data_IF_321688266774
#
_entry.id   IF_321688266774
#
_cell.length_a   1.000
_cell.length_b   1.000
_cell.length_c   1.000
_cell.angle_alpha   90.00
_cell.angle_beta   90.00
_cell.angle_gamma   90.00
#
_symmetry.space_group_name_H-M   'P 1'
#
loop_
_entity.id
_entity.type
_entity.pdbx_description
1 polymer ?
#
# COMPACT_ATOMS: atom_id res chain seq x y z
N UNK A 1 -20.25 0.36 3.17
CA UNK A 1 -19.58 0.91 4.55
C UNK A 1 -18.84 2.10 3.98
N UNK A 2 -17.68 2.21 3.38
CA UNK A 2 -16.66 3.14 3.22
C UNK A 2 -17.71 4.77 2.83
N UNK A 3 -19.02 4.86 2.66
CA UNK A 3 -19.76 5.98 2.24
C UNK A 3 -20.42 6.42 3.14
N UNK A 4 -20.89 5.65 4.11
CA UNK A 4 -21.45 5.95 5.75
C UNK A 4 -20.96 5.73 7.22
N UNK A 5 -19.77 4.57 7.02
CA UNK A 5 -19.38 4.53 8.46
C UNK A 5 -18.16 5.92 8.36
N UNK A 6 -17.81 6.08 9.95
CA UNK A 6 -16.91 7.53 10.51
C UNK A 6 -15.83 7.22 9.67
N UNK A 7 -15.37 8.08 9.22
CA UNK A 7 -14.35 8.49 8.24
C UNK A 7 -13.54 6.99 7.36
N UNK A 8 -15.06 6.42 6.69
CA UNK A 8 -14.79 5.24 6.01
C UNK A 8 -13.83 4.42 6.32
N UNK A 9 -14.10 4.07 7.84
CA UNK A 9 -13.02 3.21 8.24
C UNK A 9 -14.30 1.94 8.09
N UNK A 10 -13.09 0.57 8.38
CA UNK A 10 -13.55 -0.89 8.37
C UNK A 10 -12.67 -0.99 9.50
N UNK A 11 -13.51 -1.74 10.95
CA UNK A 11 -12.40 -2.13 11.78
C UNK A 11 -13.81 -3.25 12.35
N UNK A 12 -13.22 -4.12 12.77
CA UNK A 12 -13.97 -5.58 13.53
C UNK A 12 -13.54 -5.84 14.79
N UNK A 13 -14.70 -6.13 15.99
CA UNK A 13 -13.62 -6.54 17.40
C UNK A 13 -12.95 -7.68 17.38
N UNK A 14 -12.93 -7.64 18.55
CA UNK A 14 -12.22 -9.43 18.83
C UNK A 14 -13.01 -10.53 18.31
N UNK A 15 -14.48 -10.37 18.25
CA UNK A 15 -15.05 -11.59 17.73
C UNK A 15 -15.49 -11.36 16.08
N UNK A 16 -14.97 -10.57 15.69
CA UNK A 16 -15.03 -10.21 14.28
C UNK A 16 -15.42 -9.67 14.03
N UNK A 17 -16.81 -8.80 14.62
CA UNK A 17 -17.94 -8.37 14.32
C UNK A 17 -17.46 -7.01 13.77
N UNK A 18 -17.98 -6.37 12.83
CA UNK A 18 -17.82 -5.10 12.16
C UNK A 18 -18.50 -3.57 13.48
N UNK A 19 -17.34 -2.91 13.84
CA UNK A 19 -17.87 -1.96 14.97
C UNK A 19 -17.60 -0.40 15.05
N UNK A 20 -17.48 -0.43 13.48
CA UNK A 20 -17.43 0.87 13.15
C UNK A 20 -18.51 1.84 13.59
N UNK A 21 -19.00 3.52 14.14
CA UNK A 21 -20.01 4.04 14.29
C UNK A 21 -20.44 4.21 12.71
N UNK A 22 -21.67 4.66 13.06
CA UNK A 22 -22.30 5.89 11.60
C UNK A 22 -21.29 6.87 11.52
N UNK A 23 -20.68 7.25 10.32
CA UNK A 23 -20.68 8.63 10.03
C UNK A 23 -21.43 9.43 10.03
N UNK A 24 -21.27 10.75 10.23
CA UNK A 24 -22.70 11.68 9.94
C UNK A 24 -22.65 12.58 9.02
N UNK A 25 -23.12 11.72 8.05
CA UNK A 25 -22.84 12.54 6.74
C UNK A 25 -24.48 12.73 5.91
N UNK A 26 -25.01 14.34 5.92
CA UNK A 26 -26.22 14.51 5.65
C UNK A 26 -26.81 13.77 4.66
N UNK A 27 -25.70 13.37 3.32
CA UNK A 27 -26.84 12.88 2.23
C UNK A 27 -25.67 11.94 1.67
N UNK A 28 -25.22 10.65 2.37
CA UNK A 28 -24.31 9.95 1.58
C UNK A 28 -24.84 9.34 0.24
N UNK A 29 -24.06 9.52 -0.73
CA UNK A 29 -23.39 8.80 -1.85
C UNK A 29 -23.64 7.30 -1.58
N UNK A 30 -24.59 5.97 -1.29
CA UNK A 30 -24.57 5.26 -0.65
C UNK A 30 -23.89 3.95 -1.90
N UNK A 31 -24.64 4.48 -3.06
CA UNK A 31 -24.47 3.58 -4.27
C UNK A 31 -24.36 4.35 -5.82
N UNK A 32 -23.59 4.25 -6.07
CA UNK A 32 -23.25 4.89 -7.68
C UNK A 32 -23.20 3.93 -8.52
N UNK A 33 -24.60 3.24 -9.12
CA UNK A 33 -24.55 2.42 -9.85
C UNK A 33 -23.69 2.51 -11.39
N UNK A 34 -23.47 4.05 -11.94
CA UNK A 34 -22.88 3.79 -13.05
C UNK A 34 -21.08 3.59 -13.09
N UNK A 35 -20.38 3.94 -11.85
CA UNK A 35 -19.28 3.83 -11.55
C UNK A 35 -18.68 2.33 -11.48
N UNK A 36 -19.96 1.26 -10.80
CA UNK A 36 -19.99 0.26 -9.94
C UNK A 36 -19.79 -0.86 -11.47
N UNK A 37 -20.57 -0.06 -12.15
CA UNK A 37 -20.89 -0.95 -13.80
C UNK A 37 -19.28 -1.10 -14.32
N UNK A 38 -18.74 0.42 -14.82
CA UNK A 38 -17.88 0.84 -15.40
C UNK A 38 -16.65 -0.15 -14.42
N UNK A 39 -16.74 -0.14 -13.43
CA UNK A 39 -15.68 -1.18 -12.63
C UNK A 39 -15.86 -2.19 -12.86
N UNK A 40 -16.98 -2.89 -13.10
CA UNK A 40 -17.59 -4.32 -13.34
C UNK A 40 -16.74 -4.94 -14.88
N UNK A 41 -17.18 -4.16 -16.02
CA UNK A 41 -16.58 -4.03 -16.99
C UNK A 41 -14.98 -4.57 -16.93
N UNK A 42 -14.45 -3.15 -16.60
CA UNK A 42 -13.04 -3.19 -16.42
C UNK A 42 -11.95 -4.66 -15.92
N UNK A 43 -13.02 -4.67 -14.64
CA UNK A 43 -12.33 -6.29 -13.91
C UNK A 43 -12.47 -7.24 -14.49
N UNK A 44 -13.53 -7.29 -15.97
CA UNK A 44 -13.36 -8.37 -16.83
C UNK A 44 -12.28 -8.59 -17.80
N UNK A 45 -11.48 -7.88 -17.66
CA UNK A 45 -10.30 -7.54 -18.80
C UNK A 45 -9.12 -7.53 -18.02
N UNK A 46 -9.39 -8.26 -16.42
CA UNK A 46 -7.74 -8.60 -16.04
C UNK A 46 -8.41 -10.03 -15.22
N UNK A 47 -7.15 -10.29 -14.65
CA UNK A 47 -7.01 -11.85 -14.08
C UNK A 47 -6.68 -10.97 -12.52
N UNK A 48 -7.76 -11.61 -12.02
CA UNK A 48 -7.40 -11.67 -10.11
C UNK A 48 -7.06 -13.02 -9.60
N UNK A 49 -6.34 -13.10 -8.83
CA UNK A 49 -5.60 -14.14 -8.23
C UNK A 49 -5.88 -13.87 -6.92
N UNK A 50 -5.62 -14.81 -5.67
CA UNK A 50 -5.50 -15.12 -4.41
C UNK A 50 -4.16 -15.73 -3.65
N UNK A 51 -3.20 -15.25 -2.91
CA UNK A 51 -2.57 -16.00 -2.98
C UNK A 51 -1.63 -15.27 -2.16
N UNK A 52 0.17 -16.03 -1.96
CA UNK A 52 1.21 -15.05 -1.42
C UNK A 52 1.74 -15.08 -3.08
N UNK A 53 2.37 -13.68 -2.89
CA UNK A 53 2.49 -12.59 -3.91
C UNK A 53 3.79 -13.35 -4.40
N UNK A 54 4.66 -14.04 -3.92
CA UNK A 54 5.36 -15.01 -4.81
C UNK A 54 4.96 -15.91 -6.60
N UNK A 55 3.64 -16.20 -5.94
CA UNK A 55 3.05 -16.91 -7.08
C UNK A 55 3.30 -15.76 -8.17
N UNK A 56 3.06 -14.71 -8.08
CA UNK A 56 2.94 -13.82 -9.51
C UNK A 56 4.34 -13.77 -10.28
N UNK A 57 5.11 -14.30 -9.75
CA UNK A 57 6.57 -14.77 -10.21
C UNK A 57 6.24 -14.88 -11.58
N UNK A 58 5.61 -16.03 -11.77
CA UNK A 58 5.26 -16.92 -13.20
C UNK A 58 4.85 -15.76 -14.44
N UNK A 59 4.41 -14.86 -14.15
CA UNK A 59 3.63 -13.95 -14.80
C UNK A 59 4.42 -12.71 -15.14
N UNK A 60 5.55 -13.18 -14.48
CA UNK A 60 6.96 -11.77 -14.52
C UNK A 60 7.64 -12.06 -15.64
N UNK A 61 8.15 -11.35 -16.69
CA UNK A 61 9.16 -11.28 -17.68
C UNK A 61 9.52 -9.57 -17.58
N UNK A 62 10.67 -9.69 -18.63
CA UNK A 62 11.20 -8.37 -19.11
C UNK A 62 10.67 -7.17 -19.80
N UNK A 63 9.11 -7.24 -20.36
CA UNK A 63 8.39 -6.89 -20.59
C UNK A 63 7.26 -6.34 -19.48
N UNK A 64 7.74 -6.68 -18.34
CA UNK A 64 6.29 -6.58 -17.25
C UNK A 64 6.57 -5.51 -16.69
N UNK A 65 5.70 -4.53 -16.53
CA UNK A 65 5.31 -3.60 -15.31
C UNK A 65 4.83 -3.87 -13.78
N UNK A 66 5.73 -4.34 -12.83
CA UNK A 66 5.05 -4.85 -11.57
C UNK A 66 4.74 -3.61 -10.44
N UNK A 67 3.76 -3.69 -9.81
CA UNK A 67 3.83 -2.70 -8.59
C UNK A 67 3.35 -3.58 -7.60
N UNK A 68 4.35 -3.19 -6.70
CA UNK A 68 4.03 -3.85 -5.07
C UNK A 68 3.60 -2.81 -4.14
N UNK A 69 2.82 -3.45 -3.81
CA UNK A 69 1.47 -2.27 -2.84
C UNK A 69 1.10 -3.59 -1.53
N UNK A 70 2.55 -3.57 -0.19
CA UNK A 70 2.16 -4.56 0.73
C UNK A 70 1.97 -4.01 1.88
N UNK A 71 1.50 -4.75 2.98
CA UNK A 71 0.73 -3.98 4.41
C UNK A 71 2.12 -3.45 4.54
N UNK A 72 2.09 -1.68 5.36
CA UNK A 72 2.57 -1.13 5.12
C UNK A 72 3.55 -1.49 6.55
N UNK A 73 4.77 -1.44 6.84
CA UNK A 73 5.72 -1.24 7.87
C UNK A 73 5.07 -0.35 8.84
N UNK A 74 4.53 -0.67 10.18
CA UNK A 74 4.10 0.54 11.28
C UNK A 74 5.48 0.81 11.87
N UNK A 75 4.43 2.50 11.58
CA UNK A 75 5.62 3.60 12.01
C UNK A 75 5.74 3.97 13.53
N UNK A 76 4.63 3.09 14.15
CA UNK A 76 4.92 3.13 16.21
C UNK A 76 4.10 2.13 16.51
N UNK A 77 4.35 1.90 17.56
CA UNK A 77 3.86 0.34 18.48
C UNK A 77 2.13 0.45 18.19
N UNK A 78 1.84 1.82 18.27
CA UNK A 78 0.21 2.29 18.41
C UNK A 78 -0.76 1.99 16.81
N UNK A 79 0.17 2.02 15.80
CA UNK A 79 -0.28 2.24 14.97
C UNK A 79 -0.31 0.96 14.09
N UNK A 80 -0.53 -0.66 15.14
CA UNK A 80 -0.56 -1.46 14.30
C UNK A 80 -1.98 -1.57 13.71
N UNK A 81 -2.25 -1.49 12.59
CA UNK A 81 -2.99 -1.91 11.70
C UNK A 81 -3.08 -3.36 11.20
N UNK A 82 -1.94 -4.17 11.20
CA UNK A 82 -1.73 -5.34 11.23
C UNK A 82 -2.50 -6.46 11.70
N UNK A 83 -3.73 -5.88 12.71
CA UNK A 83 -4.76 -6.98 13.13
C UNK A 83 -5.58 -7.52 11.96
N UNK A 84 -5.62 -7.01 10.53
CA UNK A 84 -6.58 -7.30 10.12
C UNK A 84 -6.07 -8.94 9.09
N UNK A 85 -4.47 -8.82 9.29
CA UNK A 85 -4.33 -9.91 9.24
C UNK A 85 -3.56 -11.15 9.82
N UNK A 86 -4.14 -12.59 10.02
CA UNK A 86 -4.00 -13.46 10.57
C UNK A 86 -2.40 -13.92 11.06
N UNK A 87 -1.53 -13.56 9.64
CA UNK A 87 -0.06 -13.03 10.11
C UNK A 87 0.47 -11.86 10.15
N UNK A 88 0.98 -11.88 10.74
CA UNK A 88 1.74 -9.81 10.67
C UNK A 88 2.42 -10.17 9.33
N UNK A 89 2.31 -9.12 8.78
CA UNK A 89 3.28 -8.81 7.65
C UNK A 89 4.11 -8.48 8.41
N UNK A 90 5.11 -8.71 9.06
CA UNK A 90 6.29 -7.89 9.72
C UNK A 90 7.36 -7.57 8.86
N UNK A 91 8.62 -7.60 10.17
CA UNK A 91 10.37 -6.80 8.80
C UNK A 91 11.04 -8.03 8.18
N UNK A 92 10.34 -9.07 8.93
CA UNK A 92 11.19 -10.87 7.93
C UNK A 92 10.10 -10.88 6.93
N UNK A 93 8.64 -10.53 6.79
CA UNK A 93 8.11 -10.28 5.51
C UNK A 93 8.24 -9.62 4.16
N UNK A 94 8.49 -8.01 5.23
CA UNK A 94 9.34 -7.34 3.96
C UNK A 94 10.95 -7.40 3.60
N UNK A 95 11.69 -8.11 4.37
CA UNK A 95 12.80 -8.78 3.79
C UNK A 95 12.39 -9.92 2.53
N UNK A 96 11.30 -11.22 3.14
CA UNK A 96 10.66 -11.86 2.48
C UNK A 96 10.56 -11.19 0.87
N UNK A 97 10.01 -9.68 0.85
CA UNK A 97 9.09 -8.94 -0.21
C UNK A 97 10.16 -8.29 -0.56
N UNK A 98 11.63 -7.70 0.01
CA UNK A 98 12.37 -7.38 -0.69
C UNK A 98 13.84 -8.11 -1.53
N UNK A 99 13.52 -9.24 -1.65
CA UNK A 99 14.04 -10.49 -1.81
C UNK A 99 13.81 -10.88 -3.35
N UNK A 100 12.42 -11.20 -3.09
CA UNK A 100 11.28 -11.83 -3.97
C UNK A 100 11.23 -10.55 -5.33
N UNK A 101 11.37 -9.03 -4.74
CA UNK A 101 11.76 -7.56 -5.51
C UNK A 101 13.02 -7.94 -6.45
N UNK A 102 14.12 -8.34 -5.82
CA UNK A 102 15.71 -8.30 -6.93
C UNK A 102 15.30 -9.51 -8.22
N UNK A 103 14.54 -10.80 -7.17
CA UNK A 103 14.37 -11.69 -8.08
C UNK A 103 13.26 -11.00 -9.28
N UNK A 104 12.81 -10.43 -9.22
CA UNK A 104 11.66 -10.06 -10.17
C UNK A 104 12.52 -9.53 -11.03
N UNK A 105 13.42 -8.20 -10.26
CA UNK A 105 14.56 -7.25 -11.09
C UNK A 105 15.36 -7.80 -11.92
N UNK A 106 15.78 -8.98 -11.83
CA UNK A 106 16.87 -9.95 -12.47
C UNK A 106 16.66 -10.48 -13.90
N UNK A 107 15.08 -10.69 -13.75
CA UNK A 107 14.20 -10.96 -14.87
C UNK A 107 14.08 -9.53 -16.13
N UNK A 108 14.37 -8.62 -15.57
CA UNK A 108 14.61 -7.12 -16.78
C UNK A 108 13.41 -6.54 -16.41
N UNK A 109 12.15 -7.17 -15.50
CA UNK A 109 10.83 -6.11 -15.40
C UNK A 109 10.87 -4.65 -14.64
N UNK A 110 10.29 -3.48 -15.33
CA UNK A 110 10.43 -2.52 -14.30
C UNK A 110 8.85 -2.59 -13.14
N UNK A 111 9.60 -2.38 -11.90
CA UNK A 111 9.11 -2.29 -10.61
C UNK A 111 9.45 -1.07 -9.89
N UNK A 112 8.10 -0.31 -9.13
CA UNK A 112 7.76 0.37 -8.41
C UNK A 112 6.98 -0.55 -6.77
N UNK A 113 7.49 -0.12 -5.26
CA UNK A 113 6.91 -0.74 -4.26
C UNK A 113 6.98 0.30 -3.67
N UNK A 114 5.65 -0.01 -2.82
CA UNK A 114 5.15 2.04 -1.84
C UNK A 114 5.61 0.89 -0.65
N UNK A 115 5.99 1.92 0.59
CA UNK A 115 6.08 1.61 2.14
C UNK A 115 5.93 3.03 2.54
N UNK A 116 5.75 2.87 3.68
CA UNK A 116 5.71 3.92 4.79
C UNK A 116 7.01 4.65 5.12
N UNK A 117 7.71 5.30 5.29
CA UNK A 117 9.02 5.75 5.57
C UNK A 117 9.13 5.98 6.86
N UNK A 118 10.10 5.02 7.28
CA UNK A 118 10.01 5.29 8.96
C UNK A 118 11.15 6.41 9.31
N UNK A 119 12.27 6.60 7.87
CA UNK A 119 13.13 7.91 8.23
C UNK A 119 12.32 9.32 8.61
N UNK A 120 11.44 9.31 7.78
CA UNK A 120 10.52 10.28 7.80
C UNK A 120 9.98 10.74 8.61
N UNK A 121 9.75 9.94 9.78
CA UNK A 121 8.74 9.85 10.84
C UNK A 121 9.92 9.72 11.98
N UNK A 122 10.96 8.67 12.48
CA UNK A 122 12.14 8.91 13.12
C UNK A 122 13.16 8.64 12.55
N UNK A 123 14.35 9.58 12.42
CA UNK A 123 15.53 9.82 11.59
C UNK A 123 16.62 8.62 11.72
N UNK A 124 16.49 7.74 12.50
CA UNK A 124 17.40 6.52 13.28
C UNK A 124 16.53 5.36 12.41
N UNK A 125 14.89 5.65 12.02
CA UNK A 125 15.05 4.30 11.27
C UNK A 125 15.35 4.22 9.77
N UNK A 126 16.28 3.47 9.21
CA UNK A 126 16.76 3.63 8.33
C UNK A 126 16.73 2.23 7.42
N UNK A 127 15.55 1.37 7.60
CA UNK A 127 15.64 -0.39 7.61
C UNK A 127 15.13 0.22 6.37
N UNK A 128 14.65 0.76 5.17
CA UNK A 128 14.13 0.51 4.12
C UNK A 128 15.10 1.27 3.53
N UNK A 129 16.02 2.14 4.03
CA UNK A 129 17.04 2.44 2.79
C UNK A 129 18.47 1.63 3.20
N UNK A 130 18.40 0.96 3.96
CA UNK A 130 19.53 -0.36 4.08
C UNK A 130 18.93 -1.44 3.41
N UNK A 131 17.70 -1.86 3.47
CA UNK A 131 16.86 -3.01 2.57
C UNK A 131 17.14 -2.48 1.28
N UNK A 132 16.48 -1.52 0.54
CA UNK A 132 16.70 -1.13 -0.39
C UNK A 132 17.70 -0.27 -1.28
N UNK A 133 19.29 -0.48 -0.71
CA UNK A 133 20.17 0.48 -0.72
C UNK A 133 20.75 0.72 -2.12
N UNK A 134 20.72 -0.64 -2.94
CA UNK A 134 20.89 -0.89 -4.22
C UNK A 134 20.27 -0.16 -5.12
N UNK A 135 18.64 -0.01 -5.26
CA UNK A 135 17.77 0.85 -5.98
C UNK A 135 17.35 1.79 -5.51
N UNK A 136 16.69 3.16 -6.34
CA UNK A 136 16.27 3.92 -6.76
C UNK A 136 15.31 4.16 -5.25
N UNK A 137 15.28 5.39 -3.96
CA UNK A 137 14.32 5.71 -3.16
C UNK A 137 13.72 7.18 -3.46
N UNK A 138 12.79 6.93 -3.49
CA UNK A 138 12.00 8.57 -3.42
C UNK A 138 11.19 8.93 -2.60
N UNK A 139 11.46 9.79 -1.68
CA UNK A 139 10.08 9.59 -0.78
C UNK A 139 9.08 11.25 -1.35
N UNK A 140 8.04 10.50 -1.17
CA UNK A 140 6.77 11.57 -1.50
C UNK A 140 5.87 11.88 -0.30
N UNK A 141 5.05 13.44 -0.55
CA UNK A 141 3.71 13.44 0.02
C UNK A 141 2.99 13.34 -0.03
N UNK A 142 2.32 12.33 1.20
CA UNK A 142 0.85 11.52 0.86
C UNK A 142 -0.02 12.67 2.21
N UNK A 143 -0.96 13.06 1.19
CA UNK A 143 -2.02 13.67 2.38
C UNK A 143 -2.43 12.48 2.87
N UNK A 144 -2.84 12.37 4.57
CA UNK A 144 -3.56 11.43 5.66
C UNK A 144 -4.46 12.38 5.57
N UNK A 145 -5.62 11.46 4.62
CA UNK A 145 -7.39 11.73 4.69
C UNK A 145 -7.89 11.12 5.84
N UNK A 146 -7.15 10.30 6.52
CA UNK A 146 -7.65 9.69 7.71
C UNK A 146 -6.89 9.96 9.39
N UNK A 147 -6.92 11.04 9.78
CA UNK A 147 -6.79 10.91 11.09
C UNK A 147 -7.68 11.23 12.51
N UNK A 148 -7.64 10.74 13.67
CA UNK A 148 -8.55 10.72 14.63
C UNK A 148 -8.76 12.32 14.70
N UNK A 149 -7.78 12.65 15.02
CA UNK A 149 -7.23 14.66 15.09
C UNK A 149 -7.40 14.57 14.31
N UNK A 150 -8.04 15.85 13.76
CA UNK A 150 -7.67 16.88 12.26
C UNK A 150 -6.42 18.00 12.61
N UNK A 151 -6.49 18.27 13.34
CA UNK A 151 -5.31 19.21 13.72
C UNK A 151 -3.79 18.14 13.16
N UNK A 152 -3.75 16.86 13.60
CA UNK A 152 -2.44 16.30 13.16
C UNK A 152 -2.73 15.33 11.66
N UNK A 153 -3.61 15.88 10.85
CA UNK A 153 -3.25 15.94 9.39
C UNK A 153 -2.08 16.48 9.09
N UNK A 154 -1.19 16.29 9.01
CA UNK A 154 0.05 16.25 8.35
C UNK A 154 0.11 16.04 6.81
N UNK A 155 0.79 16.25 6.08
CA UNK A 155 1.69 15.73 4.89
C UNK A 155 2.66 14.93 6.00
N UNK A 156 2.81 13.52 5.31
CA UNK A 156 3.66 12.66 5.93
C UNK A 156 4.75 12.55 4.32
N UNK A 157 5.77 11.69 4.75
CA UNK A 157 6.43 11.38 3.30
C UNK A 157 6.03 9.47 3.33
N UNK A 158 5.99 9.02 2.30
CA UNK A 158 5.93 7.81 1.92
C UNK A 158 7.03 7.58 0.62
N UNK A 159 7.18 5.97 0.90
CA UNK A 159 8.47 5.46 -0.39
C UNK A 159 7.83 5.57 -1.22
N UNK A 160 8.77 5.45 -2.28
CA UNK A 160 8.61 5.15 -3.57
C UNK A 160 9.84 4.23 -3.87
N UNK A 161 9.90 2.90 -3.97
CA UNK A 161 11.28 2.09 -4.49
C UNK A 161 11.18 1.87 -5.75
N UNK A 162 12.29 1.84 -6.66
CA UNK A 162 12.02 1.72 -8.27
C UNK A 162 13.29 0.98 -9.02
N UNK A 163 13.14 -0.08 -9.64
CA UNK A 163 14.79 -0.55 -9.98
C UNK A 163 15.07 0.29 -11.27
N UNK A 164 14.39 1.07 -11.70
CA UNK A 164 14.16 1.84 -13.18
C UNK A 164 14.71 3.38 -12.68
N UNK A 165 15.70 4.19 -13.61
CA UNK A 165 15.71 5.75 -13.75
C UNK A 165 14.52 5.97 -14.97
N UNK A 166 13.49 7.22 -14.55
CA UNK A 166 12.78 7.75 -15.60
C UNK A 166 13.74 8.61 -16.22
N UNK A 167 13.83 8.82 -17.66
CA UNK A 167 14.49 9.76 -18.24
C UNK A 167 13.24 10.53 -18.21
N UNK A 168 13.90 11.77 -17.79
CA UNK A 168 13.34 13.22 -17.65
C UNK A 168 13.14 13.37 -19.53
N UNK A 169 11.73 13.55 -20.03
CA UNK A 169 11.76 13.68 -21.23
C UNK A 169 12.54 15.01 -21.56
N UNK A 170 13.21 15.30 -22.70
CA UNK A 170 13.11 16.77 -23.05
C UNK A 170 11.95 17.52 -23.13
N UNK A 171 11.91 18.49 -22.45
CA UNK A 171 10.49 19.24 -22.14
C UNK A 171 10.48 20.30 -23.97
#
# INVERSE_FOLDING_TARGET
MNRTCFNGLYRENSKGNFNVPFGKYSNPTICDPSLILANSELLQKVEITHGDFSKTETYVNGYTFVYLDPPYRPLNATSNFNAYVKTAFDDSEQIRLRNFYVSLSEKGCHEILSNSDGKGYHKEDIFFDELYKDFKIERIYAKRSINANPIKRGSITELLIRNYTICQGIK
#
